data_IF_627299802318
#
_entry.id   IF_627299802318
#
_cell.length_a   1.000
_cell.length_b   1.000
_cell.length_c   1.000
_cell.angle_alpha   90.00
_cell.angle_beta   90.00
_cell.angle_gamma   90.00
#
_symmetry.space_group_name_H-M   'P 1'
#
loop_
_entity.id
_entity.type
_entity.pdbx_description
1 polymer ?
#
# COMPACT_ATOMS: atom_id res chain seq x y z
N UNK A 1 51.99 -2.74 56.03
CA UNK A 1 50.75 -3.49 55.55
C UNK A 1 50.18 -2.62 55.10
N UNK A 2 50.06 -2.71 53.64
CA UNK A 2 48.87 -1.68 52.88
C UNK A 2 47.28 -2.47 52.71
N UNK A 3 46.51 -1.92 53.58
CA UNK A 3 45.37 -2.39 53.09
C UNK A 3 44.51 -1.73 52.65
N UNK A 4 44.15 -1.43 51.11
CA UNK A 4 43.22 -0.56 50.27
C UNK A 4 41.75 -0.16 50.70
N UNK A 5 41.29 0.74 51.04
CA UNK A 5 40.48 1.13 50.86
C UNK A 5 39.66 1.13 49.65
N UNK A 6 38.87 0.76 48.59
CA UNK A 6 38.32 1.57 47.79
C UNK A 6 37.32 2.47 47.94
N UNK A 7 36.51 3.14 47.32
CA UNK A 7 34.86 3.34 47.40
C UNK A 7 34.66 2.48 46.43
N UNK A 8 33.04 1.90 46.28
CA UNK A 8 32.62 1.44 45.55
C UNK A 8 32.09 2.67 44.67
N UNK A 9 32.00 2.60 43.69
CA UNK A 9 31.64 4.16 42.64
C UNK A 9 30.37 3.29 41.94
N UNK A 10 28.99 3.48 42.76
CA UNK A 10 27.92 2.88 42.17
C UNK A 10 27.91 4.02 40.53
N UNK A 11 28.14 3.29 39.69
CA UNK A 11 27.77 4.13 38.40
C UNK A 11 26.23 3.87 38.21
N UNK A 12 25.48 4.48 38.52
CA UNK A 12 24.07 4.39 38.14
C UNK A 12 23.97 4.53 36.12
N UNK A 13 23.68 3.72 35.53
CA UNK A 13 24.34 3.94 33.77
C UNK A 13 22.21 4.35 33.88
N UNK A 14 22.46 5.34 33.99
CA UNK A 14 20.82 6.15 33.85
C UNK A 14 20.67 5.64 32.05
N UNK A 15 19.82 4.68 31.67
CA UNK A 15 19.62 4.42 29.81
C UNK A 15 18.75 5.30 29.64
N UNK A 16 18.69 6.64 29.53
CA UNK A 16 17.68 7.48 28.84
C UNK A 16 17.38 6.75 27.48
N UNK A 17 15.98 5.79 28.17
CA UNK A 17 15.55 5.33 27.11
C UNK A 17 14.71 6.23 26.04
N UNK A 18 15.33 6.76 25.06
CA UNK A 18 15.25 7.02 23.67
C UNK A 18 14.34 6.60 23.43
N UNK A 19 12.59 7.26 23.75
CA UNK A 19 11.12 6.50 23.39
C UNK A 19 11.52 6.03 22.40
N UNK A 20 11.78 4.98 21.42
CA UNK A 20 12.21 4.42 19.86
C UNK A 20 10.62 4.45 19.57
N UNK A 21 10.18 5.01 19.18
CA UNK A 21 8.76 5.50 18.77
C UNK A 21 9.31 5.14 16.68
N UNK A 22 8.91 3.42 16.66
CA UNK A 22 9.43 3.13 15.43
C UNK A 22 8.27 2.59 15.02
N UNK A 23 7.21 3.36 14.61
CA UNK A 23 5.88 3.50 13.94
C UNK A 23 6.06 4.38 12.54
N UNK A 24 6.40 3.30 11.44
CA UNK A 24 6.81 3.64 10.59
C UNK A 24 5.91 4.73 9.69
N UNK A 25 5.98 5.86 8.72
CA UNK A 25 4.84 6.84 8.86
C UNK A 25 4.62 6.57 7.53
N UNK A 26 3.60 6.12 6.55
CA UNK A 26 3.16 5.48 5.36
C UNK A 26 2.60 6.52 4.77
N UNK A 27 2.79 7.13 3.75
CA UNK A 27 2.38 8.06 2.74
C UNK A 27 1.18 7.21 1.90
N UNK A 28 -0.04 8.01 2.30
CA UNK A 28 -0.97 7.20 1.00
C UNK A 28 -1.30 8.80 0.22
N UNK A 29 -1.43 7.97 -1.41
CA UNK A 29 -1.54 8.86 -2.17
C UNK A 29 -3.22 9.22 -2.62
N UNK A 30 -3.66 10.48 -2.05
CA UNK A 30 -4.96 10.75 -2.62
C UNK A 30 -5.35 10.81 -3.73
N UNK A 31 -6.80 10.70 -4.40
CA UNK A 31 -6.90 10.59 -5.56
C UNK A 31 -8.15 11.78 -5.55
N UNK A 32 -8.21 12.51 -7.17
CA UNK A 32 -9.42 12.97 -7.44
C UNK A 32 -11.09 12.85 -6.79
N UNK A 33 -11.69 13.43 -6.65
CA UNK A 33 -12.98 13.08 -5.96
C UNK A 33 -13.90 12.09 -6.95
N UNK A 34 -14.57 11.00 -6.32
CA UNK A 34 -15.54 10.62 -7.19
C UNK A 34 -16.45 11.01 -7.85
N UNK A 35 -16.73 11.08 -8.90
CA UNK A 35 -17.52 11.76 -9.86
C UNK A 35 -18.73 11.90 -9.27
N UNK A 36 -19.53 12.90 -9.34
CA UNK A 36 -20.85 13.03 -8.80
C UNK A 36 -20.97 12.75 -7.36
N UNK A 37 -19.78 12.75 -6.41
CA UNK A 37 -20.18 12.44 -5.59
C UNK A 37 -20.62 13.93 -4.40
N UNK A 38 -21.87 13.84 -3.64
CA UNK A 38 -22.94 14.57 -3.02
C UNK A 38 -21.86 15.09 -1.64
N UNK A 39 -20.79 14.43 -1.16
CA UNK A 39 -20.30 14.53 0.14
C UNK A 39 -18.83 15.40 -0.38
N UNK A 40 -18.78 15.03 -1.25
CA UNK A 40 -16.97 15.21 -1.88
C UNK A 40 -16.88 17.01 -0.82
N UNK A 41 -15.51 16.81 -0.36
CA UNK A 41 -14.49 18.24 0.08
C UNK A 41 -13.40 18.42 -0.71
N UNK A 42 -13.33 19.99 -1.05
CA UNK A 42 -11.79 19.90 -1.68
C UNK A 42 -11.88 19.37 -3.07
N UNK A 43 -10.79 19.17 -3.35
CA UNK A 43 -10.72 18.21 -4.46
C UNK A 43 -9.88 17.07 -4.64
N UNK A 44 -9.58 16.31 -3.69
CA UNK A 44 -9.41 15.01 -3.67
C UNK A 44 -9.82 14.01 -2.58
N UNK A 45 -9.36 13.01 -2.04
CA UNK A 45 -9.64 11.80 -1.12
C UNK A 45 -9.02 10.75 -1.35
N UNK A 46 -9.06 10.11 0.21
CA UNK A 46 -8.62 8.81 0.66
C UNK A 46 -9.83 8.07 1.18
N UNK A 47 -10.05 6.71 0.99
CA UNK A 47 -11.24 6.03 1.66
C UNK A 47 -10.25 5.46 2.91
N UNK A 48 -11.40 5.89 3.78
CA UNK A 48 -10.33 5.66 5.09
C UNK A 48 -10.11 3.82 5.55
N UNK A 49 -10.57 2.99 4.53
CA UNK A 49 -10.49 1.44 4.86
C UNK A 49 -9.12 1.26 4.62
N UNK A 50 -7.86 2.22 4.06
CA UNK A 50 -6.34 2.11 3.39
C UNK A 50 -5.71 2.93 4.75
N UNK A 51 -6.40 3.71 5.02
CA UNK A 51 -5.63 4.31 6.78
C UNK A 51 -5.83 3.44 7.56
N UNK A 52 -6.88 2.93 7.60
CA UNK A 52 -7.43 1.59 8.92
C UNK A 52 -6.65 0.57 8.57
N UNK A 53 -6.23 -0.31 7.25
CA UNK A 53 -5.61 -0.91 6.79
C UNK A 53 -3.85 -0.94 7.27
N UNK A 54 -3.45 0.10 7.27
CA UNK A 54 -2.01 0.52 7.76
C UNK A 54 -1.82 0.42 9.30
N UNK A 55 -3.06 1.65 9.90
CA UNK A 55 -2.79 1.52 11.21
C UNK A 55 -3.27 0.26 11.91
N UNK A 56 -3.98 -0.77 11.37
CA UNK A 56 -4.06 -2.08 12.03
C UNK A 56 -2.53 -2.76 12.19
N UNK A 57 -1.60 -2.21 11.33
CA UNK A 57 0.19 -3.22 11.54
C UNK A 57 0.81 -2.24 12.37
N UNK A 58 0.12 -1.08 12.65
CA UNK A 58 1.16 -0.69 13.69
C UNK A 58 1.49 0.65 12.74
N UNK A 59 1.50 1.49 11.39
CA UNK A 59 2.06 2.49 11.28
C UNK A 59 0.96 3.76 11.04
N UNK A 60 1.56 4.52 11.17
CA UNK A 60 1.02 5.95 11.31
C UNK A 60 1.15 6.51 9.80
N UNK A 61 -0.18 7.33 9.46
CA UNK A 61 -0.69 8.02 8.10
C UNK A 61 -0.43 8.66 8.07
N UNK A 62 0.46 9.64 7.01
CA UNK A 62 0.46 10.92 6.19
C UNK A 62 -0.56 11.00 5.00
N UNK A 63 -1.51 11.98 4.57
CA UNK A 63 -1.99 11.78 3.59
C UNK A 63 -1.32 13.05 2.79
N UNK A 64 -1.53 12.38 1.43
CA UNK A 64 -0.35 12.76 0.17
C UNK A 64 -1.02 13.64 -0.76
N UNK A 65 -1.22 14.97 -1.14
CA UNK A 65 -2.15 15.62 -2.02
C UNK A 65 -1.49 15.48 -3.10
N UNK A 66 -2.51 15.66 -3.90
CA UNK A 66 -2.08 15.44 -5.12
C UNK A 66 -1.85 17.06 -6.07
N UNK A 67 -2.00 18.00 -5.55
CA UNK A 67 -2.13 19.23 -5.89
C UNK A 67 -0.43 20.07 -4.82
N UNK A 68 0.60 19.53 -5.19
CA UNK A 68 1.68 20.02 -4.90
C UNK A 68 2.75 20.20 -5.69
N UNK A 69 3.73 20.77 -5.38
CA UNK A 69 5.28 21.17 -6.55
C UNK A 69 6.02 19.34 -5.85
N UNK A 70 6.84 19.74 -7.11
CA UNK A 70 8.16 18.55 -7.15
C UNK A 70 8.75 18.76 -5.57
N UNK A 71 9.27 19.89 -5.43
CA UNK A 71 9.56 20.41 -4.11
C UNK A 71 9.10 19.80 -2.96
N UNK A 72 7.80 19.95 -2.55
CA UNK A 72 7.25 19.44 -1.89
C UNK A 72 6.76 18.00 -1.70
N UNK A 73 6.95 17.29 -2.72
CA UNK A 73 6.52 15.80 -2.90
C UNK A 73 8.21 15.24 -2.22
N UNK A 74 8.96 15.99 -2.85
CA UNK A 74 10.70 15.38 -2.21
C UNK A 74 11.26 15.53 -0.69
N UNK A 75 10.33 17.29 -0.33
CA UNK A 75 10.95 16.91 1.04
C UNK A 75 9.01 15.99 2.00
N UNK A 76 8.40 16.00 1.17
CA UNK A 76 7.56 14.86 1.95
C UNK A 76 8.26 13.10 1.59
N UNK A 77 8.64 12.99 0.50
CA UNK A 77 9.68 11.47 0.76
C UNK A 77 10.24 11.14 1.34
N UNK A 78 11.09 12.55 1.85
CA UNK A 78 12.17 11.77 2.39
C UNK A 78 12.17 12.09 4.11
N UNK A 79 10.54 12.27 4.26
CA UNK A 79 9.93 12.12 5.60
C UNK A 79 8.71 11.23 6.01
N UNK A 80 8.85 10.42 4.83
CA UNK A 80 8.17 8.82 5.51
C UNK A 80 8.56 8.06 4.98
N UNK A 81 8.35 6.60 5.41
CA UNK A 81 8.89 5.73 5.22
C UNK A 81 8.82 4.88 4.39
N UNK A 82 7.48 5.24 3.54
CA UNK A 82 6.73 4.09 2.02
C UNK A 82 5.72 5.07 1.74
N UNK A 83 5.07 4.29 0.49
CA UNK A 83 4.35 4.63 -0.26
C UNK A 83 2.98 3.69 -0.32
N UNK A 84 1.95 4.16 0.01
CA UNK A 84 0.40 3.57 -0.85
C UNK A 84 -0.06 3.99 -2.07
N UNK A 85 -0.13 3.24 -2.55
CA UNK A 85 -1.10 4.03 -3.94
C UNK A 85 -1.95 3.17 -3.91
N UNK A 86 -3.54 3.66 -3.29
CA UNK A 86 -4.64 3.29 -3.03
C UNK A 86 -5.35 2.74 -4.99
N UNK A 87 -6.44 2.05 -4.27
CA UNK A 87 -7.40 1.64 -5.44
C UNK A 87 -8.41 2.89 -5.73
N UNK A 88 -9.01 3.04 -6.75
CA UNK A 88 -9.61 3.79 -7.70
C UNK A 88 -10.19 3.76 -9.08
N UNK A 89 -10.70 5.02 -9.34
CA UNK A 89 -11.00 5.56 -10.84
C UNK A 89 -10.47 6.27 -11.83
N UNK A 90 -9.46 7.54 -11.19
CA UNK A 90 -8.66 8.42 -12.06
C UNK A 90 -7.96 7.84 -13.29
N UNK A 91 -7.84 8.38 -13.96
CA UNK A 91 -7.22 8.89 -15.70
C UNK A 91 -5.78 8.09 -15.15
N UNK A 92 -5.16 7.15 -15.86
CA UNK A 92 -4.53 6.25 -15.58
C UNK A 92 -2.97 6.92 -15.85
N UNK A 93 -3.14 7.94 -17.24
CA UNK A 93 -1.80 8.49 -17.81
C UNK A 93 -2.01 10.24 -17.44
N UNK A 94 -3.17 10.87 -17.18
CA UNK A 94 -3.40 12.24 -16.67
C UNK A 94 -3.91 12.70 -15.67
N UNK A 95 -4.30 11.81 -14.56
CA UNK A 95 -4.97 12.73 -13.31
C UNK A 95 -3.62 13.40 -12.49
N UNK A 96 -4.05 13.74 -11.86
CA UNK A 96 -3.07 14.43 -10.78
C UNK A 96 -2.58 13.28 -9.84
N UNK A 97 -3.35 12.46 -9.52
CA UNK A 97 -2.88 10.92 -8.77
C UNK A 97 -1.71 10.34 -10.01
N UNK A 98 -2.10 10.40 -10.96
CA UNK A 98 -0.70 10.03 -12.04
C UNK A 98 0.58 10.75 -12.21
N UNK A 99 0.46 11.88 -11.97
CA UNK A 99 1.37 12.96 -11.55
C UNK A 99 2.47 12.84 -10.43
N UNK A 100 1.78 12.79 -9.34
CA UNK A 100 2.02 12.59 -8.43
C UNK A 100 2.62 11.53 -7.70
N UNK A 101 2.18 9.93 -8.38
CA UNK A 101 2.75 9.06 -8.45
C UNK A 101 4.25 8.49 -8.85
N UNK A 102 3.59 8.92 -10.78
CA UNK A 102 5.15 9.31 -11.45
C UNK A 102 6.35 9.79 -10.49
N UNK A 103 6.16 10.98 -9.88
CA UNK A 103 7.49 11.32 -8.82
C UNK A 103 7.84 11.27 -7.65
N UNK A 104 6.94 9.90 -7.32
CA UNK A 104 7.22 9.15 -6.24
C UNK A 104 7.91 7.92 -6.53
N UNK A 105 7.64 7.55 -7.57
CA UNK A 105 8.39 6.11 -8.57
C UNK A 105 9.47 6.75 -8.42
N UNK A 106 9.85 7.67 -8.98
CA UNK A 106 11.33 7.99 -9.84
C UNK A 106 12.04 8.34 -8.43
N UNK A 107 11.35 9.34 -7.49
CA UNK A 107 12.11 9.48 -6.48
C UNK A 107 12.78 8.01 -5.51
N UNK A 108 11.68 6.82 -5.49
CA UNK A 108 12.03 5.76 -4.81
C UNK A 108 13.14 4.65 -5.58
N UNK A 109 12.50 4.76 -7.02
CA UNK A 109 13.79 4.05 -7.69
C UNK A 109 15.62 4.69 -7.29
N UNK A 110 15.75 6.14 -7.64
CA UNK A 110 16.44 6.90 -7.24
C UNK A 110 16.99 6.36 -5.87
N UNK A 111 16.40 6.56 -4.80
CA UNK A 111 16.89 6.26 -3.49
C UNK A 111 17.01 4.66 -3.15
N UNK A 112 16.44 3.37 -3.74
CA UNK A 112 16.79 2.44 -3.66
C UNK A 112 17.93 1.82 -4.85
N UNK A 113 18.21 2.54 -5.87
CA UNK A 113 19.39 2.36 -6.57
C UNK A 113 21.00 2.78 -5.98
N UNK A 114 20.64 4.22 -4.75
CA UNK A 114 21.32 4.83 -4.13
C UNK A 114 21.48 3.95 -2.52
N UNK A 115 20.71 2.65 -2.46
CA UNK A 115 20.66 2.06 -1.34
C UNK A 115 20.23 2.12 0.14
N UNK A 116 19.10 3.38 -0.14
CA UNK A 116 17.97 3.90 0.59
C UNK A 116 16.88 3.54 0.17
N UNK A 117 16.61 2.59 1.42
CA UNK A 117 15.42 1.13 1.27
C UNK A 117 13.97 2.31 1.08
N UNK A 118 13.19 2.30 -0.01
CA UNK A 118 11.95 2.96 -0.05
C UNK A 118 11.03 1.90 -0.54
N UNK A 119 9.77 1.71 0.21
CA UNK A 119 8.83 0.19 -0.45
C UNK A 119 7.62 1.28 -0.92
N UNK A 120 7.31 0.76 -2.05
CA UNK A 120 5.70 1.30 -2.22
C UNK A 120 5.21 -0.12 -2.76
N UNK A 121 3.62 0.08 -2.02
CA UNK A 121 2.51 -0.89 -2.06
C UNK A 121 1.26 -0.18 -3.69
N UNK A 122 1.16 -0.79 -4.10
CA UNK A 122 0.07 -0.55 -5.03
C UNK A 122 -1.10 -1.12 -4.76
N UNK A 123 -2.27 -0.99 -4.88
CA UNK A 123 -3.74 -1.23 -4.59
C UNK A 123 -4.68 -1.50 -5.77
N UNK A 124 -5.04 -2.39 -6.95
CA UNK A 124 -5.97 -2.11 -7.69
C UNK A 124 -5.40 -1.03 -8.60
N UNK A 125 -6.59 0.36 -8.40
CA UNK A 125 -5.09 1.13 -9.62
C UNK A 125 -4.24 1.67 -9.02
N UNK A 126 -3.52 1.38 -8.02
CA UNK A 126 -2.01 1.75 -7.68
C UNK A 126 -1.58 0.23 -8.26
N UNK A 127 -2.21 -0.74 -8.38
CA UNK A 127 -0.85 -1.98 -9.02
C UNK A 127 -1.25 -1.37 -10.30
N UNK A 128 -2.43 -0.98 -11.30
CA UNK A 128 -2.05 -0.77 -12.49
C UNK A 128 -1.45 0.58 -13.01
N UNK A 129 -1.51 1.54 -11.62
CA UNK A 129 -0.46 2.45 -12.46
C UNK A 129 1.15 2.37 -12.43
N UNK A 130 1.24 1.20 -11.23
CA UNK A 130 2.84 0.62 -11.28
C UNK A 130 3.34 -0.06 -12.80
N UNK A 131 1.84 -0.71 -13.31
CA UNK A 131 2.42 -1.68 -14.76
C UNK A 131 2.65 -0.45 -15.63
N UNK A 132 1.84 0.63 -15.68
CA UNK A 132 2.03 1.80 -16.57
C UNK A 132 3.38 2.27 -16.73
N UNK A 133 3.68 2.84 -15.32
CA UNK A 133 5.21 3.54 -14.86
C UNK A 133 6.43 2.82 -14.94
N UNK A 134 6.48 0.99 -14.95
CA UNK A 134 7.26 0.66 -15.22
C UNK A 134 7.39 0.40 -16.83
N UNK A 135 6.50 0.22 -17.13
CA UNK A 135 6.12 -0.32 -18.69
C UNK A 135 6.25 0.91 -19.95
N UNK A 136 5.99 2.17 -19.22
CA UNK A 136 5.97 3.49 -20.42
C UNK A 136 4.83 3.05 -21.29
N UNK A 137 3.71 2.73 -20.59
CA UNK A 137 2.45 2.16 -21.62
C UNK A 137 1.43 1.69 -21.15
N UNK A 138 0.24 2.25 -21.40
CA UNK A 138 -0.76 1.53 -20.73
C UNK A 138 -0.92 -0.01 -21.64
N UNK A 139 -1.34 -1.46 -20.89
CA UNK A 139 -1.10 -2.55 -21.06
C UNK A 139 -2.20 -3.34 -20.21
N UNK A 140 -3.01 -2.50 -19.84
CA UNK A 140 -4.16 -2.95 -19.05
C UNK A 140 -5.62 -3.50 -20.48
N UNK A 141 -5.95 -4.81 -19.80
CA UNK A 141 -6.94 -5.10 -21.23
C UNK A 141 -8.45 -5.47 -19.67
N UNK A 142 -9.49 -5.15 -20.89
CA UNK A 142 -11.08 -5.45 -19.99
C UNK A 142 -11.16 -7.16 -19.35
N UNK A 143 -11.79 -7.03 -18.37
CA UNK A 143 -11.86 -8.32 -17.94
C UNK A 143 -13.09 -8.15 -16.52
N UNK A 144 -14.03 -9.06 -16.72
CA UNK A 144 -15.38 -9.11 -15.93
C UNK A 144 -14.71 -9.64 -14.56
N UNK A 145 -14.44 -8.44 -13.96
CA UNK A 145 -14.09 -8.72 -12.38
C UNK A 145 -15.08 -7.78 -11.40
N UNK A 146 -15.83 -6.99 -11.91
CA UNK A 146 -16.57 -6.48 -10.99
C UNK A 146 -17.15 -6.77 -9.55
N UNK A 147 -16.30 -6.19 -8.13
CA UNK A 147 -17.26 -7.13 -7.16
C UNK A 147 -17.85 -8.80 -7.57
N UNK A 148 -16.24 -9.46 -7.45
CA UNK A 148 -16.29 -10.50 -7.49
C UNK A 148 -15.81 -11.13 -6.73
N UNK A 149 -15.69 -12.25 -5.86
CA UNK A 149 -14.82 -12.40 -4.75
C UNK A 149 -14.18 -14.04 -5.37
N UNK A 150 -12.14 -14.22 -5.30
CA UNK A 150 -11.60 -15.35 -5.88
C UNK A 150 -10.56 -15.57 -4.68
N UNK A 151 -10.08 -16.43 -4.64
CA UNK A 151 -8.90 -17.30 -4.33
C UNK A 151 -8.00 -16.56 -5.50
N UNK A 152 -6.45 -17.17 -5.26
CA UNK A 152 -5.51 -16.70 -5.63
C UNK A 152 -5.27 -17.74 -5.92
N UNK A 153 -4.58 -18.18 -7.31
CA UNK A 153 -3.97 -18.79 -7.73
C UNK A 153 -2.70 -18.99 -8.00
N UNK A 154 -1.57 -19.05 -7.03
CA UNK A 154 -0.21 -19.32 -6.39
C UNK A 154 0.65 -19.54 -7.90
N UNK A 155 1.81 -18.87 -8.60
CA UNK A 155 2.81 -19.55 -9.56
C UNK A 155 3.78 -20.01 -8.52
N UNK A 156 4.88 -20.82 -9.41
CA UNK A 156 5.79 -22.02 -8.14
C UNK A 156 6.69 -20.88 -7.69
N UNK A 157 6.93 -21.47 -6.72
CA UNK A 157 7.77 -20.89 -5.52
C UNK A 157 7.22 -19.60 -4.48
N UNK A 158 5.88 -18.79 -5.01
CA UNK A 158 5.44 -17.67 -4.79
C UNK A 158 5.11 -17.38 -3.40
N UNK A 159 4.85 -18.67 -2.91
CA UNK A 159 4.71 -18.77 -1.10
C UNK A 159 5.88 -18.17 -0.37
N UNK A 160 7.21 -18.41 -1.09
CA UNK A 160 8.54 -18.10 -0.70
C UNK A 160 8.94 -17.01 -1.26
N UNK A 161 8.80 -16.16 -1.33
CA UNK A 161 8.05 -14.49 -2.17
C UNK A 161 8.54 -13.67 -0.77
N UNK A 162 9.10 -12.52 -1.11
CA UNK A 162 9.29 -11.28 -0.11
C UNK A 162 7.83 -11.79 0.77
N UNK A 163 6.97 -10.94 0.20
CA UNK A 163 5.71 -10.71 0.69
C UNK A 163 5.16 -11.93 1.42
N UNK A 164 5.54 -12.94 0.67
CA UNK A 164 4.73 -14.59 1.25
C UNK A 164 5.23 -14.84 2.46
N UNK A 165 6.52 -15.33 2.50
CA UNK A 165 7.28 -15.98 3.12
C UNK A 165 6.77 -16.07 4.50
N UNK A 166 6.43 -14.86 5.10
CA UNK A 166 6.27 -14.88 6.57
C UNK A 166 4.54 -15.16 6.84
N UNK A 167 3.80 -15.40 5.80
CA UNK A 167 2.58 -15.64 5.79
C UNK A 167 2.12 -17.01 6.59
N UNK A 168 1.64 -17.17 8.01
CA UNK A 168 1.12 -17.94 7.75
C UNK A 168 0.25 -19.60 7.01
N UNK A 169 0.71 -20.92 7.23
CA UNK A 169 0.30 -21.58 6.13
C UNK A 169 -1.35 -21.31 6.15
N UNK A 170 -1.91 -21.81 7.39
CA UNK A 170 -3.53 -21.60 7.50
C UNK A 170 -3.75 -20.38 6.67
N UNK A 171 -3.11 -19.11 6.57
CA UNK A 171 -3.48 -17.80 6.14
C UNK A 171 -2.75 -18.28 4.33
N UNK A 172 -1.88 -18.96 3.80
CA UNK A 172 -1.88 -19.14 2.37
C UNK A 172 -2.41 -20.16 2.01
N UNK A 173 -2.85 -21.17 2.49
CA UNK A 173 -4.06 -21.92 2.08
C UNK A 173 -5.26 -21.40 1.61
N UNK A 174 -6.13 -20.76 3.10
CA UNK A 174 -7.15 -19.96 2.48
C UNK A 174 -7.20 -18.99 1.50
N UNK A 175 -5.89 -18.22 1.05
CA UNK A 175 -5.82 -17.03 -0.04
C UNK A 175 -5.81 -18.89 -0.82
N UNK A 176 -5.23 -19.81 -1.09
CA UNK A 176 -5.60 -20.36 -2.17
C UNK A 176 -6.84 -20.89 -2.34
N UNK A 177 -7.38 -21.74 -1.87
CA UNK A 177 -8.57 -22.22 -1.53
C UNK A 177 -10.46 -21.72 -1.76
N UNK A 178 -10.21 -20.39 -0.76
CA UNK A 178 -11.39 -19.45 -0.58
C UNK A 178 -11.50 -18.37 -1.48
N UNK A 179 -12.51 -18.47 -2.23
CA UNK A 179 -12.85 -16.84 -2.55
C UNK A 179 -12.99 -15.74 -1.87
N UNK A 180 -12.14 -15.50 -1.30
CA UNK A 180 -11.25 -14.29 0.00
C UNK A 180 -10.81 -12.67 -0.39
N UNK A 181 -10.14 -12.96 -1.65
CA UNK A 181 -9.76 -11.70 -2.35
C UNK A 181 -10.70 -10.82 -2.91
N UNK A 182 -11.28 -9.77 -2.34
CA UNK A 182 -11.86 -8.84 -3.45
C UNK A 182 -11.67 -7.83 -3.88
N UNK A 183 -12.41 -8.10 -5.67
CA UNK A 183 -11.95 -7.77 -6.51
C UNK A 183 -13.04 -6.88 -7.51
N UNK A 184 -13.17 -5.80 -7.43
CA UNK A 184 -13.68 -4.52 -7.60
C UNK A 184 -12.74 -3.78 -9.11
N UNK A 185 -12.51 -4.27 -9.91
CA UNK A 185 -11.55 -3.62 -11.14
C UNK A 185 -12.25 -4.14 -12.05
N UNK A 186 -12.64 -3.15 -13.65
CA UNK A 186 -12.89 -3.36 -14.94
C UNK A 186 -11.54 -3.93 -15.80
N UNK A 187 -10.25 -3.45 -15.37
CA UNK A 187 -9.08 -3.57 -15.99
C UNK A 187 -8.01 -4.34 -15.12
N UNK A 188 -7.26 -4.85 -16.05
CA UNK A 188 -6.27 -5.77 -15.81
C UNK A 188 -5.31 -6.21 -16.41
N UNK A 189 -3.94 -6.25 -16.34
CA UNK A 189 -2.59 -6.88 -16.66
C UNK A 189 -2.89 -8.16 -16.96
N UNK A 190 -2.77 -8.40 -18.37
CA UNK A 190 -3.22 -10.32 -18.61
C UNK A 190 -2.00 -10.34 -18.58
N UNK A 191 -1.93 -12.07 -18.79
CA UNK A 191 -0.63 -12.46 -18.81
C UNK A 191 0.24 -12.66 -19.78
N UNK A 192 -1.00 -12.27 -20.77
CA UNK A 192 -0.30 -12.30 -22.40
C UNK A 192 0.23 -10.47 -22.67
N UNK A 193 -0.17 -9.54 -21.97
CA UNK A 193 0.14 -8.65 -21.93
C UNK A 193 1.68 -8.40 -21.11
N UNK A 194 1.74 -8.92 -20.03
CA UNK A 194 2.72 -8.77 -19.08
C UNK A 194 4.33 -9.19 -20.04
N UNK A 195 3.97 -10.95 -20.19
CA UNK A 195 4.57 -11.58 -21.10
C UNK A 195 5.24 -11.49 -22.12
N UNK A 196 4.48 -10.44 -22.98
CA UNK A 196 5.18 -10.06 -24.33
C UNK A 196 5.62 -8.65 -24.16
N UNK A 197 5.47 -8.26 -22.38
CA UNK A 197 6.83 -6.82 -22.77
C UNK A 197 7.60 -7.04 -21.14
N UNK A 198 9.08 -6.89 -22.60
CA UNK A 198 10.22 -6.81 -21.73
C UNK A 198 10.45 -6.32 -20.19
N UNK A 199 10.24 -5.27 -20.27
CA UNK A 199 10.18 -4.22 -19.24
C UNK A 199 9.71 -4.81 -17.87
N UNK A 200 8.16 -5.13 -18.29
CA UNK A 200 7.21 -5.81 -16.80
C UNK A 200 8.06 -7.19 -16.56
N UNK A 201 8.30 -8.21 -17.44
CA UNK A 201 9.12 -8.88 -17.15
C UNK A 201 10.52 -9.17 -16.43
N UNK A 202 11.40 -8.29 -16.68
CA UNK A 202 12.77 -8.41 -16.09
C UNK A 202 12.02 -7.57 -14.86
N UNK A 203 11.13 -6.49 -14.36
CA UNK A 203 11.09 -5.69 -13.18
C UNK A 203 10.14 -6.65 -12.33
N UNK A 204 9.34 -7.12 -12.47
CA UNK A 204 8.56 -8.02 -11.37
C UNK A 204 8.29 -9.41 -12.10
N UNK A 205 8.23 -9.84 -10.54
CA UNK A 205 7.91 -11.66 -10.41
C UNK A 205 6.25 -11.60 -10.37
N UNK A 206 5.94 -12.32 -10.89
CA UNK A 206 3.96 -12.34 -11.04
C UNK A 206 4.43 -13.49 -9.90
N UNK A 207 3.22 -13.24 -8.64
CA UNK A 207 3.14 -13.94 -7.17
C UNK A 207 1.67 -15.14 -7.66
N UNK A 208 0.69 -14.51 -7.88
CA UNK A 208 -0.01 -15.09 -8.36
C UNK A 208 -1.01 -14.35 -9.57
N UNK A 209 -1.98 -15.67 -10.18
CA UNK A 209 -2.97 -15.13 -11.20
C UNK A 209 -4.44 -15.74 -10.53
N UNK A 210 -5.12 -15.18 -11.66
CA UNK A 210 -7.01 -15.32 -11.08
C UNK A 210 -7.35 -15.62 -13.27
N UNK A 211 -8.60 -15.40 -13.08
CA UNK A 211 -9.50 -15.48 -14.41
C UNK A 211 -10.95 -15.11 -14.09
N UNK A 212 -10.88 -14.44 -14.88
CA UNK A 212 -12.56 -13.65 -15.19
C UNK A 212 -13.47 -15.32 -16.08
N UNK A 213 -13.05 -15.94 -15.92
CA UNK A 213 -13.26 -17.09 -17.18
C UNK A 213 -12.73 -17.17 -18.80
N UNK A 214 -12.54 -16.05 -18.82
CA UNK A 214 -12.11 -15.63 -20.38
C UNK A 214 -10.36 -15.28 -21.03
N UNK A 215 -10.16 -14.70 -19.64
CA UNK A 215 -8.82 -14.15 -19.46
C UNK A 215 -8.02 -14.68 -18.27
N UNK A 216 -6.72 -14.52 -18.36
CA UNK A 216 -5.82 -15.14 -17.13
C UNK A 216 -5.12 -13.73 -16.75
N UNK A 217 -4.86 -12.71 -15.36
CA UNK A 217 -4.57 -11.65 -15.10
C UNK A 217 -3.71 -11.95 -14.09
N UNK A 218 -2.82 -10.93 -13.70
CA UNK A 218 -1.97 -11.27 -12.56
C UNK A 218 -3.01 -10.57 -11.65
N UNK A 219 -2.41 -11.10 -10.51
CA UNK A 219 -3.31 -10.33 -9.50
C UNK A 219 -2.74 -10.27 -8.31
N UNK A 220 -1.63 -10.79 -7.94
CA UNK A 220 -0.67 -10.08 -7.27
C UNK A 220 0.79 -10.40 -7.83
N UNK A 221 2.36 -9.51 -7.26
CA UNK A 221 3.20 -9.19 -8.02
C UNK A 221 4.09 -8.64 -7.35
N UNK A 222 5.41 -8.93 -7.12
CA UNK A 222 6.60 -8.03 -6.19
C UNK A 222 7.79 -7.92 -7.49
N UNK A 223 8.39 -6.50 -7.47
CA UNK A 223 9.94 -6.32 -8.35
C UNK A 223 10.63 -7.32 -7.68
N UNK A 224 11.56 -7.76 -8.84
CA UNK A 224 12.58 -8.35 -8.18
C UNK A 224 13.72 -8.08 -7.31
N UNK A 225 14.15 -6.81 -7.59
CA UNK A 225 14.95 -5.45 -6.95
C UNK A 225 14.60 -4.61 -6.19
N UNK A 226 13.57 -4.17 -6.59
CA UNK A 226 13.13 -3.18 -5.50
C UNK A 226 11.86 -3.67 -4.20
N UNK A 227 11.76 -3.14 -3.47
CA UNK A 227 10.53 -2.92 -2.54
C UNK A 227 9.19 -2.45 -2.72
N UNK A 228 8.96 -2.73 -4.13
CA UNK A 228 7.62 -2.04 -4.82
C UNK A 228 7.40 -3.96 -4.96
N UNK A 229 5.51 -3.64 -4.24
CA UNK A 229 4.26 -4.65 -4.30
C UNK A 229 3.22 -4.30 -4.78
N UNK A 230 2.25 -5.22 -5.37
CA UNK A 230 1.53 -4.77 -6.13
C UNK A 230 -0.21 -5.66 -5.92
N UNK A 231 -1.20 -5.49 -5.50
CA UNK A 231 -2.25 -6.46 -5.56
C UNK A 231 -3.38 -6.01 -6.43
N UNK A 232 -3.72 -6.28 -7.15
CA UNK A 232 -4.56 -6.53 -7.93
C UNK A 232 -6.02 -6.03 -7.42
N UNK A 233 -6.21 -7.34 -6.38
CA UNK A 233 -7.34 -7.40 -5.53
C UNK A 233 -7.22 -6.29 -4.29
N UNK A 234 -8.16 -5.99 -3.41
CA UNK A 234 -8.30 -5.35 -2.47
C UNK A 234 -8.64 -5.74 -0.78
N UNK A 235 -7.27 -5.68 -0.47
CA UNK A 235 -7.13 -6.38 1.21
C UNK A 235 -8.08 -5.62 2.29
N UNK A 236 -7.77 -4.47 1.82
CA UNK A 236 -8.06 -3.10 2.70
C UNK A 236 -9.80 -3.50 3.31
N UNK A 237 -10.62 -4.00 2.24
CA UNK A 237 -11.89 -4.27 2.68
C UNK A 237 -12.99 -4.81 3.54
N UNK A 238 -12.31 -6.36 3.53
CA UNK A 238 -13.03 -7.34 4.30
C UNK A 238 -12.97 -6.64 5.45
N UNK A 239 -11.97 -5.78 6.36
CA UNK A 239 -12.70 -5.61 7.65
C UNK A 239 -13.11 -4.38 7.72
N UNK A 240 -13.57 -3.54 6.61
CA UNK A 240 -13.36 -1.70 7.02
C UNK A 240 -14.82 -1.04 6.01
N UNK A 241 -14.85 -2.06 5.00
CA UNK A 241 -16.15 -1.37 4.09
C UNK A 241 -17.27 -2.33 4.10
N UNK A 242 -18.56 -2.19 3.77
CA UNK A 242 -19.40 -2.86 4.22
C UNK A 242 -20.81 -2.76 3.30
N UNK A 243 -20.56 -2.73 1.80
CA UNK A 243 -21.23 -2.43 0.99
C UNK A 243 -21.53 -3.76 0.45
N UNK A 244 -23.01 -4.07 0.22
CA UNK A 244 -23.99 -5.50 -0.02
C UNK A 244 -23.53 -5.10 -1.71
N UNK A 245 -22.53 -5.74 -2.09
CA UNK A 245 -22.51 -6.71 -3.40
C UNK A 245 -21.27 -8.09 -2.93
N UNK A 246 -21.68 -9.22 -3.92
CA UNK A 246 -20.92 -10.06 -4.37
C UNK A 246 -19.43 -10.32 -3.83
N UNK A 247 -18.71 -9.36 -4.20
CA UNK A 247 -17.19 -8.93 -3.80
C UNK A 247 -16.77 -8.66 -2.51
N UNK A 248 -17.78 -8.51 -1.40
CA UNK A 248 -17.38 -7.55 -0.24
C UNK A 248 -17.35 -9.51 0.30
N UNK A 249 -16.70 -9.82 1.39
CA UNK A 249 -16.30 -10.79 2.12
C UNK A 249 -16.04 -10.41 3.28
N UNK A 250 -15.95 -10.69 4.24
CA UNK A 250 -16.00 -10.44 5.81
C UNK A 250 -15.78 -11.76 6.58
N UNK A 251 -14.98 -13.03 5.89
CA UNK A 251 -14.73 -13.95 6.47
C UNK A 251 -13.56 -13.89 7.70
N UNK A 252 -13.07 -14.99 8.41
CA UNK A 252 -12.24 -14.58 9.79
C UNK A 252 -10.58 -14.92 9.04
N UNK A 253 -10.70 -15.84 7.51
CA UNK A 253 -9.70 -15.68 6.41
C UNK A 253 -9.13 -14.59 5.87
N UNK A 254 -10.55 -14.11 5.33
CA UNK A 254 -10.27 -13.09 4.42
C UNK A 254 -9.48 -11.26 5.82
N UNK A 255 -10.64 -11.60 6.69
CA UNK A 255 -9.76 -10.61 7.60
C UNK A 255 -8.19 -11.18 8.34
N UNK A 256 -7.82 -11.87 7.92
CA UNK A 256 -6.63 -12.38 8.78
C UNK A 256 -5.95 -11.88 7.27
N UNK A 257 -5.92 -11.94 6.22
CA UNK A 257 -5.52 -12.02 5.10
C UNK A 257 -5.27 -10.06 4.84
N UNK A 258 -6.08 -9.66 5.28
CA UNK A 258 -5.90 -8.10 5.09
C UNK A 258 -4.85 -7.91 6.35
N UNK A 259 -4.99 -8.35 7.36
CA UNK A 259 -4.04 -8.16 8.84
C UNK A 259 -2.11 -8.14 8.14
N UNK A 260 -2.30 -9.35 7.76
CA UNK A 260 -0.75 -10.34 7.08
C UNK A 260 -0.20 -9.31 5.78
N UNK A 261 -1.02 -8.37 4.85
CA UNK A 261 -0.56 -8.02 3.92
C UNK A 261 0.09 -6.52 4.87
N UNK A 262 -0.96 -5.52 5.18
CA UNK A 262 -0.61 -4.76 6.07
C UNK A 262 0.72 -4.91 6.93
N UNK A 263 0.44 -5.98 7.69
CA UNK A 263 2.00 -6.23 8.89
C UNK A 263 3.14 -6.38 7.83
N UNK A 264 3.21 -7.43 6.47
CA UNK A 264 4.20 -7.13 5.64
C UNK A 264 4.43 -5.86 5.35
N UNK A 265 3.75 -5.02 5.05
CA UNK A 265 4.28 -3.79 3.90
C UNK A 265 4.79 -2.66 5.24
N UNK A 266 3.85 -2.70 6.26
CA UNK A 266 4.47 -1.73 7.63
C UNK A 266 6.24 -2.49 8.18
N UNK A 267 6.60 -3.65 7.53
CA UNK A 267 7.12 -4.57 8.16
C UNK A 267 8.43 -4.08 7.39
N UNK A 268 8.53 -3.80 5.67
CA UNK A 268 9.10 -3.14 4.37
C UNK A 268 9.86 -1.82 5.08
N UNK A 269 8.35 -0.80 5.48
CA UNK A 269 8.72 0.77 5.62
C UNK A 269 9.73 0.63 6.71
N UNK A 270 9.81 -0.71 8.01
CA UNK A 270 10.64 0.03 8.92
C UNK A 270 12.14 -0.15 8.74
N UNK A 271 12.64 -0.02 7.04
CA UNK A 271 14.22 -0.85 6.78
C UNK A 271 14.68 0.81 6.30
N UNK A 272 13.71 1.85 6.46
CA UNK A 272 14.77 3.08 6.16
C UNK A 272 14.54 3.92 7.44
N UNK A 273 15.32 5.33 7.57
CA UNK A 273 15.77 5.94 8.40
C UNK A 273 15.23 7.64 7.78
N UNK A 274 14.15 7.43 7.09
CA UNK A 274 13.19 8.65 6.50
C UNK A 274 12.49 9.35 7.96
N UNK A 275 12.58 10.45 8.11
CA UNK A 275 11.84 11.16 9.48
C UNK A 275 11.78 12.89 9.28
N UNK A 276 10.61 13.40 9.48
CA UNK A 276 10.19 14.81 9.75
C UNK A 276 11.34 15.07 10.33
N UNK A 277 11.71 16.43 9.90
CA UNK A 277 12.62 17.55 10.62
C UNK A 277 12.41 17.62 12.27
N UNK A 278 11.49 18.00 12.27
CA UNK A 278 10.83 17.73 13.84
C UNK A 278 9.31 17.37 14.27
N UNK A 279 9.09 17.13 15.64
CA UNK A 279 8.24 16.63 15.49
C UNK A 279 6.68 17.45 15.56
N UNK A 280 7.00 18.78 15.49
CA UNK A 280 6.07 19.44 15.07
C UNK A 280 5.48 19.38 13.35
N UNK A 281 6.68 18.97 12.61
CA UNK A 281 6.13 19.13 11.36
C UNK A 281 5.24 17.58 11.18
N UNK A 282 5.96 16.73 11.92
CA UNK A 282 5.40 15.20 11.92
C UNK A 282 3.89 15.72 12.19
N UNK A 283 3.87 15.92 13.59
CA UNK A 283 2.34 15.85 14.39
C UNK A 283 1.58 16.58 13.19
N UNK A 284 1.63 17.90 12.28
CA UNK A 284 0.86 18.50 11.33
C UNK A 284 0.73 17.71 9.83
N UNK A 285 1.52 17.20 9.81
CA UNK A 285 1.37 16.28 8.73
C UNK A 285 0.55 14.78 8.20
N UNK A 286 0.15 14.37 10.08
CA UNK A 286 -0.49 13.21 10.36
C UNK A 286 -2.69 13.19 9.80
N UNK A 287 -2.16 12.20 9.69
CA UNK A 287 -4.27 11.46 9.20
C UNK A 287 -4.88 12.35 10.26
N UNK A 288 -4.30 12.21 11.43
CA UNK A 288 -5.11 12.56 12.67
C UNK A 288 -5.65 14.14 12.83
N UNK A 289 -5.02 14.57 12.06
CA UNK A 289 -5.58 16.15 12.01
C UNK A 289 -7.08 16.48 10.87
N UNK A 290 -7.18 15.15 10.07
CA UNK A 290 -8.25 15.30 9.13
C UNK A 290 -9.23 14.43 10.21
N UNK A 291 -10.71 14.79 9.45
CA UNK A 291 -11.80 13.72 9.95
C UNK A 291 -12.42 13.38 8.76
N UNK A 292 -12.72 11.79 8.88
CA UNK A 292 -13.82 11.23 7.60
C UNK A 292 -14.92 11.67 7.90
N UNK A 293 -15.90 11.80 6.71
CA UNK A 293 -16.81 11.90 6.17
C UNK A 293 -17.81 10.64 6.31
N UNK A 294 -19.24 10.38 6.71
CA UNK A 294 -19.67 9.10 6.88
C UNK A 294 -20.45 9.48 4.98
N UNK A 295 -20.31 8.21 4.54
CA UNK A 295 -20.83 8.35 3.30
C UNK A 295 -22.31 7.22 2.67
N UNK A 296 -22.83 6.91 3.54
CA UNK A 296 -23.84 6.14 3.89
C UNK A 296 -23.74 4.67 3.33
N UNK A 297 -24.70 3.73 3.50
CA UNK A 297 -24.36 2.41 3.64
C UNK A 297 -23.88 1.69 2.54
N UNK A 298 -24.93 2.58 1.70
CA UNK A 298 -24.68 1.91 -0.06
C UNK A 298 -23.41 2.50 -0.95
N UNK A 299 -22.73 3.67 -0.03
CA UNK A 299 -21.39 3.92 -0.92
C UNK A 299 -20.21 2.78 -0.79
N UNK A 300 -19.79 2.58 -1.74
CA UNK A 300 -18.11 1.66 -2.35
C UNK A 300 -17.31 1.73 -0.85
N UNK A 301 -16.83 3.48 -0.34
CA UNK A 301 -16.61 3.47 0.94
C UNK A 301 -17.17 4.21 1.75
N UNK A 302 -17.65 3.77 2.67
CA UNK A 302 -18.07 3.71 4.46
C UNK A 302 -17.91 5.28 4.51
N UNK A 303 -16.47 5.38 4.37
CA UNK A 303 -16.09 6.72 4.92
C UNK A 303 -14.61 7.30 3.81
N UNK A 304 -14.90 8.55 3.40
CA UNK A 304 -13.41 9.25 3.10
C UNK A 304 -12.82 10.49 3.93
N UNK A 305 -11.91 10.19 3.53
CA UNK A 305 -10.93 11.86 4.05
C UNK A 305 -11.13 12.41 2.73
N UNK A 306 -11.24 13.68 2.94
CA UNK A 306 -11.35 14.84 1.65
C UNK A 306 -10.28 16.13 2.13
N UNK A 307 -9.72 16.35 0.78
CA UNK A 307 -8.66 17.46 0.96
C UNK A 307 -8.64 18.75 -0.11
N UNK A 308 -8.54 19.61 -0.02
CA UNK A 308 -8.72 20.75 -0.56
C UNK A 308 -7.07 20.51 -2.09
#
# INVERSE_FOLDING_TARGET
QYSLMLPLLKLTLVLIAKSVFFGGRIGILAQENIKDDPHAQGSSYIAASYVKHLESAGARVVPIHINRTEEEYEKLFNAINGLLLPGGNVDIEKSQFTRAARIFYELAIKANDASDYFPIWGTCQGFQQLTVLTSNKNLLTLTDTKAVALPLTFSPGAQNSRLFKKFPKDVLQSLSEENITSNFHSWSLSIQNYSSNAKLKRFYRVLTTNTDGKKEFISTMEAYQYPFYAVQWHPEKSPFEWIEKDGMVHTLSAIKATFYTAHFFVSEAMKNHHQFSSQSEEEKALIYNYQPVFKGMNSIFLQNYYFD
#
